data_IF_250855678574
#
_entry.id   IF_250855678574
#
_cell.length_a   1.000
_cell.length_b   1.000
_cell.length_c   1.000
_cell.angle_alpha   90.00
_cell.angle_beta   90.00
_cell.angle_gamma   90.00
#
_symmetry.space_group_name_H-M   'P 1'
#
loop_
_entity.id
_entity.type
_entity.pdbx_description
1 polymer ?
#
# COMPACT_ATOMS: atom_id res chain seq x y z
N UNK A 1 29.45 9.08 -14.15
CA UNK A 1 28.74 8.13 -13.48
C UNK A 1 28.38 6.15 -13.79
N UNK A 2 28.69 5.91 -12.47
CA UNK A 2 28.50 4.08 -12.61
C UNK A 2 26.93 3.93 -12.08
N UNK A 3 26.23 3.24 -13.44
CA UNK A 3 24.75 3.71 -13.59
C UNK A 3 24.52 2.12 -13.56
N UNK A 4 25.62 0.82 -13.42
CA UNK A 4 25.08 -0.37 -13.91
C UNK A 4 24.11 -0.84 -12.14
N UNK A 5 23.61 -1.67 -12.44
CA UNK A 5 22.66 -2.32 -11.89
C UNK A 5 23.22 -2.39 -10.68
N UNK A 6 24.17 -3.19 -10.67
CA UNK A 6 25.18 -3.34 -9.57
C UNK A 6 25.70 -2.60 -8.60
N UNK A 7 26.19 -1.13 -9.20
CA UNK A 7 26.33 -0.25 -8.38
C UNK A 7 25.14 0.93 -7.68
N UNK A 8 24.11 0.96 -8.65
CA UNK A 8 22.64 1.44 -7.92
C UNK A 8 22.14 0.45 -6.58
N UNK A 9 22.02 -0.86 -7.36
CA UNK A 9 21.43 -2.08 -6.01
C UNK A 9 22.58 -1.56 -4.68
N UNK A 10 24.12 -1.98 -4.56
CA UNK A 10 24.77 -1.31 -3.55
C UNK A 10 24.79 -0.21 -3.15
N UNK A 11 23.96 0.48 -2.90
CA UNK A 11 23.71 1.84 -2.76
C UNK A 11 21.93 2.31 -2.26
N UNK A 12 21.09 1.15 -2.38
CA UNK A 12 20.07 1.29 -1.90
C UNK A 12 19.63 1.82 -0.83
N UNK A 13 20.37 1.46 0.23
CA UNK A 13 20.19 2.06 1.44
C UNK A 13 20.62 3.60 1.62
N UNK A 14 21.69 3.77 1.40
CA UNK A 14 21.56 5.46 0.73
C UNK A 14 20.58 6.05 0.41
N UNK A 15 20.28 5.50 -0.62
CA UNK A 15 19.31 5.95 -1.71
C UNK A 15 18.23 6.08 -0.68
N UNK A 16 17.64 4.99 0.03
CA UNK A 16 16.34 5.35 0.39
C UNK A 16 16.79 6.14 1.62
N UNK A 17 17.48 6.12 2.33
CA UNK A 17 17.57 7.30 3.37
C UNK A 17 17.71 8.41 3.06
N UNK A 18 18.37 8.64 1.46
CA UNK A 18 18.21 10.53 1.03
C UNK A 18 17.08 10.45 0.10
N UNK A 19 16.45 9.40 0.22
CA UNK A 19 14.70 9.86 -0.73
C UNK A 19 13.66 10.03 0.31
N UNK A 20 13.75 9.34 1.41
CA UNK A 20 12.58 9.13 2.24
C UNK A 20 12.72 9.80 3.61
N UNK A 21 14.41 10.19 3.83
CA UNK A 21 14.78 10.95 4.96
C UNK A 21 14.15 10.13 6.27
N UNK A 22 14.40 8.68 6.16
CA UNK A 22 14.33 7.95 6.91
C UNK A 22 14.85 6.53 7.08
N UNK A 23 15.62 6.07 8.40
CA UNK A 23 16.53 5.44 8.21
C UNK A 23 15.98 3.84 9.17
N UNK A 24 15.98 2.97 8.12
CA UNK A 24 14.91 1.72 8.92
C UNK A 24 15.83 0.93 9.42
N UNK A 25 17.26 1.15 9.56
CA UNK A 25 18.41 0.10 10.33
C UNK A 25 18.30 0.73 12.13
N UNK A 26 17.50 1.93 12.44
CA UNK A 26 17.06 2.24 13.76
C UNK A 26 16.27 1.24 14.25
N UNK A 27 15.36 0.44 13.67
CA UNK A 27 14.11 -0.91 14.05
C UNK A 27 14.99 -1.92 13.96
N UNK A 28 15.77 -2.43 13.40
CA UNK A 28 16.24 -3.49 13.53
C UNK A 28 17.08 -3.94 14.96
N UNK A 29 16.78 -4.63 15.52
CA UNK A 29 16.87 -5.34 16.83
C UNK A 29 17.88 -6.90 16.47
N UNK A 30 17.76 -7.60 15.60
CA UNK A 30 18.25 -8.77 15.17
C UNK A 30 18.24 -9.07 14.01
N UNK A 31 18.69 -10.12 13.23
CA UNK A 31 18.34 -10.82 12.24
C UNK A 31 16.93 -11.19 12.11
N UNK A 32 16.30 -11.60 13.19
CA UNK A 32 14.66 -11.82 13.35
C UNK A 32 13.61 -10.82 13.80
N UNK A 33 14.14 -9.94 13.98
CA UNK A 33 13.46 -8.75 15.12
C UNK A 33 13.63 -7.33 14.66
N UNK A 34 12.49 -6.65 14.11
CA UNK A 34 12.56 -5.46 13.69
C UNK A 34 11.37 -4.65 14.50
N UNK A 35 11.74 -3.49 15.12
CA UNK A 35 10.52 -2.43 16.09
C UNK A 35 9.31 -2.06 14.62
N UNK A 36 8.68 -3.17 15.01
CA UNK A 36 7.30 -2.04 14.07
C UNK A 36 6.85 -1.17 14.98
N UNK A 37 6.70 -0.55 15.91
CA UNK A 37 5.99 0.02 17.00
C UNK A 37 6.56 1.16 16.81
N UNK A 38 7.97 1.21 17.33
CA UNK A 38 9.14 2.36 16.98
C UNK A 38 8.92 3.13 15.69
N UNK A 39 8.66 2.23 14.45
CA UNK A 39 8.82 2.54 13.31
C UNK A 39 7.44 3.52 12.68
N UNK A 40 6.35 2.52 13.39
CA UNK A 40 5.12 3.30 13.45
C UNK A 40 4.86 4.75 14.11
N UNK A 41 5.15 5.00 14.87
CA UNK A 41 5.46 6.03 15.95
C UNK A 41 6.57 7.15 15.25
N UNK A 42 7.58 6.48 14.93
CA UNK A 42 8.28 7.42 14.15
C UNK A 42 7.99 8.00 12.68
N UNK A 43 6.93 7.74 12.08
CA UNK A 43 6.37 7.70 11.01
C UNK A 43 5.65 9.02 11.84
N UNK A 44 5.18 10.24 10.38
CA UNK A 44 4.37 11.17 10.46
C UNK A 44 2.63 11.18 10.99
N UNK A 45 2.13 10.16 10.97
CA UNK A 45 0.84 9.68 10.70
C UNK A 45 0.52 8.33 12.25
N UNK A 46 -0.44 9.37 12.74
CA UNK A 46 -1.19 8.05 13.69
C UNK A 46 -2.29 7.61 12.84
N UNK A 47 -2.76 6.01 13.64
CA UNK A 47 -3.93 5.48 13.19
C UNK A 47 -5.14 6.36 13.48
N UNK A 48 -5.38 7.23 13.82
CA UNK A 48 -6.77 8.10 13.91
C UNK A 48 -6.36 8.67 12.56
N UNK A 49 -5.09 9.53 12.04
CA UNK A 49 -4.90 10.52 11.31
C UNK A 49 -4.93 9.67 9.76
N UNK A 50 -4.52 8.60 10.35
CA UNK A 50 -4.55 7.92 8.68
C UNK A 50 -6.18 7.69 8.36
N UNK A 51 -6.68 7.46 9.18
CA UNK A 51 -8.19 7.06 9.12
C UNK A 51 -9.21 8.41 8.85
N UNK A 52 -8.30 9.16 9.54
CA UNK A 52 -9.33 10.57 9.02
C UNK A 52 -8.68 10.98 7.55
N UNK A 53 -7.73 11.12 7.23
CA UNK A 53 -7.31 11.34 5.47
C UNK A 53 -8.21 10.33 4.54
N UNK A 54 -8.02 9.09 4.98
CA UNK A 54 -8.87 7.78 3.91
C UNK A 54 -10.22 8.05 4.09
N UNK A 55 -11.00 8.45 4.84
CA UNK A 55 -12.34 8.84 5.06
C UNK A 55 -12.44 10.42 4.34
N UNK A 56 -11.40 11.69 3.92
CA UNK A 56 -11.90 12.51 3.36
C UNK A 56 -12.00 12.01 1.67
N UNK A 57 -11.75 10.69 1.42
CA UNK A 57 -11.87 10.43 -0.11
C UNK A 57 -12.80 9.15 -0.17
N UNK A 58 -13.66 8.97 1.03
CA UNK A 58 -14.20 7.56 0.70
C UNK A 58 -13.43 6.27 0.55
N UNK A 59 -12.42 6.40 0.96
CA UNK A 59 -11.27 5.35 1.54
C UNK A 59 -11.70 4.55 2.75
N UNK A 60 -11.39 3.37 2.85
CA UNK A 60 -12.14 2.64 4.24
C UNK A 60 -13.24 2.56 4.55
N UNK A 61 -13.32 1.40 5.73
CA UNK A 61 -14.76 1.44 6.20
C UNK A 61 -15.42 0.41 5.58
N UNK A 62 -14.83 -0.73 4.82
CA UNK A 62 -15.36 -1.57 4.09
C UNK A 62 -15.80 -2.61 4.51
N UNK A 63 -16.96 -3.25 3.73
CA UNK A 63 -17.46 -4.40 4.74
C UNK A 63 -16.89 -5.84 5.13
N UNK A 64 -17.12 -6.20 6.61
CA UNK A 64 -16.73 -7.27 7.10
C UNK A 64 -17.99 -8.66 6.72
N UNK A 65 -17.59 -9.33 6.21
CA UNK A 65 -18.66 -10.67 5.91
C UNK A 65 -18.36 -11.61 6.64
N UNK A 66 -19.31 -12.15 7.64
CA UNK A 66 -18.85 -13.31 7.97
C UNK A 66 -19.35 -14.30 6.56
N UNK A 67 -18.66 -15.12 6.09
CA UNK A 67 -18.94 -16.22 5.15
C UNK A 67 -19.22 -17.46 5.81
N UNK A 68 -20.69 -17.45 6.22
CA UNK A 68 -21.38 -18.30 6.80
C UNK A 68 -21.53 -19.55 6.47
N UNK A 69 -21.71 -19.69 4.99
CA UNK A 69 -21.43 -21.68 4.76
C UNK A 69 -20.07 -21.73 4.37
N UNK A 70 -18.90 -21.27 4.46
CA UNK A 70 -17.60 -21.41 4.70
C UNK A 70 -17.11 -21.60 6.14
N UNK A 71 -17.59 -20.78 6.97
CA UNK A 71 -17.54 -20.96 8.33
C UNK A 71 -18.29 -22.48 9.13
N UNK A 72 -19.57 -23.44 8.71
CA UNK A 72 -19.81 -24.13 8.56
C UNK A 72 -19.21 -25.39 7.94
N UNK A 73 -18.89 -25.14 7.08
CA UNK A 73 -17.88 -26.59 6.43
C UNK A 73 -16.51 -26.21 7.17
N UNK A 74 -15.61 -25.25 7.48
CA UNK A 74 -14.61 -25.66 8.15
C UNK A 74 -15.04 -25.84 9.98
N UNK A 75 -15.87 -25.72 10.07
CA UNK A 75 -16.60 -26.16 11.72
C UNK A 75 -17.06 -27.93 11.59
N UNK A 76 -17.45 -28.26 10.34
CA UNK A 76 -17.48 -30.19 9.92
C UNK A 76 -16.70 -30.75 10.31
N UNK A 77 -15.40 -30.12 9.50
CA UNK A 77 -14.23 -30.70 8.62
C UNK A 77 -12.86 -30.43 9.60
N UNK A 78 -13.37 -29.59 11.00
CA UNK A 78 -12.06 -29.34 11.73
C UNK A 78 -12.11 -30.49 13.44
N UNK A 79 -11.25 -31.04 13.87
CA UNK A 79 -11.62 -31.38 15.06
C UNK A 79 -12.30 -30.58 16.27
N UNK A 80 -12.94 -31.09 17.43
CA UNK A 80 -13.52 -30.54 18.45
C UNK A 80 -12.37 -29.51 18.76
N UNK A 81 -13.21 -28.39 19.05
CA UNK A 81 -12.27 -27.20 19.38
C UNK A 81 -11.79 -26.34 18.53
N UNK A 82 -11.41 -26.93 17.16
CA UNK A 82 -10.72 -26.39 16.53
C UNK A 82 -11.55 -25.57 15.38
N UNK A 83 -12.46 -25.50 14.95
CA UNK A 83 -13.39 -24.49 13.99
C UNK A 83 -13.19 -23.55 13.92
N UNK A 84 -13.05 -22.57 13.27
CA UNK A 84 -12.67 -20.92 12.79
C UNK A 84 -14.25 -20.55 12.13
N UNK A 85 -14.04 -19.46 12.48
CA UNK A 85 -14.99 -18.33 11.86
C UNK A 85 -14.29 -17.48 10.37
N UNK A 86 -14.79 -17.93 9.53
CA UNK A 86 -13.97 -17.17 8.19
C UNK A 86 -14.90 -15.97 8.08
N UNK A 87 -13.79 -15.17 7.53
CA UNK A 87 -14.16 -13.45 7.19
C UNK A 87 -13.88 -13.25 5.92
N UNK A 88 -14.66 -12.69 5.11
CA UNK A 88 -14.02 -11.42 4.09
C UNK A 88 -14.16 -10.65 4.37
N UNK A 89 -13.08 -9.46 4.38
CA UNK A 89 -13.22 -8.38 4.20
C UNK A 89 -12.53 -7.23 2.80
N UNK A 90 -14.04 -6.74 2.41
CA UNK A 90 -14.13 -6.38 1.20
C UNK A 90 -13.12 -5.28 1.01
N UNK A 91 -12.30 -5.57 0.65
CA UNK A 91 -11.45 -4.06 0.17
C UNK A 91 -11.49 -3.58 -1.54
N UNK A 92 -12.81 -4.38 -2.35
CA UNK A 92 -12.71 -3.95 -3.64
C UNK A 92 -14.08 -2.47 -3.54
N UNK A 93 -14.87 -2.46 -2.27
CA UNK A 93 -15.48 -1.54 -2.07
C UNK A 93 -14.73 -0.27 -1.91
N UNK A 94 -13.53 0.13 -2.02
CA UNK A 94 -12.70 1.31 -1.86
C UNK A 94 -12.94 1.81 -3.17
N UNK A 95 -13.07 3.26 -3.81
CA UNK A 95 -12.92 4.04 -4.34
C UNK A 95 -12.49 3.89 -5.89
N UNK A 96 -11.07 3.18 -5.96
CA UNK A 96 -10.52 2.34 -6.56
C UNK A 96 -10.44 0.94 -7.29
N UNK A 97 -11.85 0.32 -6.44
CA UNK A 97 -11.55 -0.82 -6.51
C UNK A 97 -10.75 -2.29 -6.01
N UNK A 98 -10.00 -1.49 -4.70
CA UNK A 98 -9.40 -2.32 -4.33
C UNK A 98 -8.30 -1.57 -3.43
N UNK A 99 -7.43 -2.62 -2.45
CA UNK A 99 -7.09 -1.88 -0.78
C UNK A 99 -5.92 -1.23 -1.19
N UNK A 100 -5.14 -0.78 -2.71
CA UNK A 100 -4.55 -0.15 -2.67
C UNK A 100 -4.92 1.37 -2.82
N UNK A 101 -5.80 1.54 -2.92
CA UNK A 101 -6.79 3.17 -2.22
C UNK A 101 -6.21 3.17 -0.89
N UNK A 102 -6.22 2.88 0.06
CA UNK A 102 -5.30 3.03 1.25
C UNK A 102 -4.33 3.43 1.44
N UNK A 103 -3.25 2.98 0.78
CA UNK A 103 -1.69 3.64 0.26
C UNK A 103 -1.78 4.76 -0.01
N UNK A 104 -2.83 5.02 -1.09
CA UNK A 104 -2.75 5.95 -2.55
C UNK A 104 -2.96 7.47 -1.66
N UNK A 105 -4.31 6.78 -0.91
CA UNK A 105 -5.10 7.87 -0.16
C UNK A 105 -3.89 8.96 0.68
N UNK A 106 -3.25 8.00 1.39
CA UNK A 106 -1.97 8.92 2.14
C UNK A 106 -1.32 9.38 1.45
N UNK A 107 -0.73 9.06 0.09
CA UNK A 107 0.96 9.67 -0.59
C UNK A 107 0.36 10.84 -1.41
N UNK A 108 -1.09 10.55 -2.13
CA UNK A 108 -1.79 11.98 -2.45
C UNK A 108 -2.04 13.10 -1.76
N UNK A 109 -2.86 12.81 -0.54
CA UNK A 109 -3.29 13.97 0.50
C UNK A 109 -1.75 14.53 0.57
N UNK A 110 -0.93 13.39 0.94
CA UNK A 110 0.79 14.06 1.55
C UNK A 110 1.11 15.10 0.38
N UNK A 111 1.29 14.53 -0.64
CA UNK A 111 1.48 15.50 -2.05
C UNK A 111 1.04 16.83 -2.10
N UNK A 112 -0.54 16.82 -2.19
CA UNK A 112 -1.07 17.86 -2.04
C UNK A 112 -0.58 18.72 -0.93
N UNK A 113 -0.77 18.74 0.28
CA UNK A 113 -0.15 19.54 1.46
C UNK A 113 1.17 19.85 1.39
N UNK A 114 1.81 19.14 0.71
CA UNK A 114 3.21 19.37 0.24
C UNK A 114 3.52 20.46 -0.75
N UNK A 115 2.14 20.91 -1.58
CA UNK A 115 2.27 21.78 -2.72
C UNK A 115 2.80 20.98 -4.06
N UNK A 116 2.53 20.14 -3.81
CA UNK A 116 3.02 19.26 -5.20
C UNK A 116 1.71 19.42 -6.36
N UNK A 117 2.42 19.79 -7.77
CA UNK A 117 1.22 19.85 -8.72
C UNK A 117 0.63 18.46 -9.13
N UNK A 118 1.09 17.37 -8.74
CA UNK A 118 0.73 16.25 -9.28
C UNK A 118 1.91 15.04 -8.58
N UNK A 119 0.74 13.87 -9.05
CA UNK A 119 1.76 12.41 -8.49
C UNK A 119 2.16 11.74 -9.85
N UNK A 120 3.27 10.84 -9.78
CA UNK A 120 3.30 9.99 -10.58
C UNK A 120 4.15 8.33 -10.35
N UNK A 121 3.42 7.29 -10.51
CA UNK A 121 3.39 6.57 -10.00
C UNK A 121 3.77 5.38 -11.58
N UNK A 122 4.92 4.23 -11.31
CA UNK A 122 5.31 3.18 -12.64
C UNK A 122 4.46 2.11 -11.48
N UNK A 123 3.60 1.34 -12.47
CA UNK A 123 2.96 0.29 -11.93
C UNK A 123 1.94 -0.84 -13.20
N UNK A 124 1.86 -1.94 -13.35
CA UNK A 124 0.68 -1.84 -14.50
C UNK A 124 -0.43 -2.87 -13.98
N UNK A 125 -0.39 -1.66 -12.96
CA UNK A 125 -2.34 -2.73 -12.43
C UNK A 125 -2.74 -1.73 -11.05
N UNK A 126 -3.86 -2.05 -10.16
CA UNK A 126 -4.25 -1.53 -9.10
C UNK A 126 -4.15 -0.27 -8.51
N UNK A 127 -2.64 -0.13 -8.24
CA UNK A 127 -2.02 0.70 -7.45
C UNK A 127 -2.44 2.09 -8.68
N UNK A 128 -1.76 2.15 -9.92
CA UNK A 128 -1.81 3.24 -10.78
C UNK A 128 -3.45 4.04 -10.92
N UNK A 129 -4.32 2.88 -10.56
CA UNK A 129 -6.06 3.23 -10.47
C UNK A 129 -6.28 3.94 -9.51
N UNK A 130 -5.49 3.38 -8.14
CA UNK A 130 -5.68 3.75 -6.69
C UNK A 130 -5.10 5.16 -6.96
N UNK A 131 -3.93 5.21 -7.52
CA UNK A 131 -3.19 6.71 -7.65
C UNK A 131 -3.73 8.01 -8.12
N UNK A 132 -4.43 7.46 -9.46
CA UNK A 132 -5.12 8.19 -10.41
C UNK A 132 -6.56 8.80 -9.66
N UNK A 133 -7.38 7.55 -9.33
CA UNK A 133 -8.43 7.88 -7.93
C UNK A 133 -8.09 9.11 -7.19
N UNK A 134 -7.55 8.74 -6.84
CA UNK A 134 -6.94 9.90 -5.06
C UNK A 134 -6.46 10.96 -6.05
N UNK A 135 -5.93 10.96 -6.68
CA UNK A 135 -5.49 12.57 -7.56
C UNK A 135 -6.38 13.05 -8.27
N UNK A 136 -7.31 12.36 -8.39
CA UNK A 136 -8.49 13.24 -9.28
C UNK A 136 -9.24 13.86 -7.92
N UNK A 137 -9.78 12.82 -6.63
CA UNK A 137 -10.93 13.63 -5.70
C UNK A 137 -9.65 15.11 -5.06
N UNK A 138 -8.96 14.66 -5.17
CA UNK A 138 -7.45 16.10 -4.81
C UNK A 138 -6.94 17.17 -5.21
N UNK A 139 -7.98 17.32 -7.23
CA UNK A 139 -7.50 17.91 -7.87
C UNK A 139 -6.13 17.81 -8.04
N UNK A 140 -5.27 16.90 -8.38
CA UNK A 140 -3.87 16.99 -8.38
C UNK A 140 -3.56 16.28 -10.27
N UNK A 141 -2.55 16.27 -11.24
CA UNK A 141 -2.16 15.98 -12.76
C UNK A 141 -1.67 14.50 -11.62
N UNK A 142 -2.01 13.34 -12.53
CA UNK A 142 -1.63 12.44 -12.40
C UNK A 142 -0.77 11.95 -13.50
N UNK A 143 0.32 10.99 -13.00
CA UNK A 143 0.99 10.33 -14.67
C UNK A 143 1.23 8.67 -14.03
N UNK A 144 0.75 8.11 -14.82
CA UNK A 144 0.62 6.39 -14.54
C UNK A 144 1.99 5.76 -15.42
N UNK A 145 2.85 5.76 -15.42
CA UNK A 145 3.52 4.57 -16.11
C UNK A 145 3.50 3.11 -15.73
N UNK A 146 3.33 2.29 -17.22
CA UNK A 146 3.09 1.27 -17.30
C UNK A 146 3.94 0.72 -18.54
N UNK A 147 4.75 -0.71 -18.14
CA UNK A 147 5.61 -1.01 -19.20
C UNK A 147 4.67 -1.88 -20.19
N UNK A 148 5.22 -1.47 -21.49
CA UNK A 148 3.97 -2.13 -22.63
C UNK A 148 4.65 -3.69 -22.95
N UNK A 149 5.87 -3.98 -22.28
CA UNK A 149 6.05 -5.68 -22.37
C UNK A 149 6.87 -5.89 -21.06
N UNK A 150 6.76 -7.00 -20.94
CA UNK A 150 7.53 -8.06 -19.98
C UNK A 150 9.25 -7.93 -20.25
N UNK A 151 9.78 -8.74 -19.52
CA UNK A 151 11.32 -9.52 -19.45
C UNK A 151 11.27 -10.21 -20.82
N UNK A 152 10.23 -11.16 -21.30
CA UNK A 152 10.05 -11.93 -22.12
C UNK A 152 9.45 -11.12 -23.90
N UNK A 153 9.47 -9.71 -23.66
CA UNK A 153 8.49 -9.16 -24.84
C UNK A 153 6.93 -9.24 -24.97
N UNK A 154 6.18 -9.90 -23.99
CA UNK A 154 5.14 -10.26 -24.10
C UNK A 154 4.15 -8.59 -23.31
N UNK A 155 2.79 -8.34 -24.57
CA UNK A 155 2.55 -7.00 -23.86
C UNK A 155 1.96 -7.37 -22.78
N UNK A 156 1.35 -6.34 -21.90
CA UNK A 156 1.03 -6.22 -21.10
C UNK A 156 -0.74 -5.43 -21.02
N UNK A 157 -1.68 -5.96 -20.41
CA UNK A 157 -2.68 -5.35 -20.83
C UNK A 157 -3.23 -3.69 -20.28
#
# INVERSE_FOLDING_TARGET
MRNSYQAVMGRQNEIMKRAVGFDYQQFEQSALAFDYEGMMAATGFDLPSVRRVQAITGVGRTPLYELRNITRLARQLAPAGYGARIFLKDEACNPSGSFKARRAAISVYQAKQLGYRGVIAATSGNYGAAVASQAAMHGLKCIIVQEVFDSEGVGQP
#
